data_IF_477304548665
#
_entry.id   IF_477304548665
#
_cell.length_a   1.000
_cell.length_b   1.000
_cell.length_c   1.000
_cell.angle_alpha   90.00
_cell.angle_beta   90.00
_cell.angle_gamma   90.00
#
_symmetry.space_group_name_H-M   'P 1'
#
loop_
_entity.id
_entity.type
_entity.pdbx_description
1 polymer ?
#
# COMPACT_ATOMS: atom_id res chain seq x y z
N UNK A 1 16.93 5.01 -3.64
CA UNK A 1 15.95 3.51 -4.68
C UNK A 1 14.81 4.90 -4.52
N UNK A 2 14.12 4.36 -5.48
CA UNK A 2 12.31 4.95 -5.66
C UNK A 2 11.94 4.07 -5.88
N UNK A 3 10.14 4.55 -5.84
CA UNK A 3 9.22 3.47 -5.88
C UNK A 3 8.57 4.41 -6.91
N UNK A 4 8.11 3.61 -8.34
CA UNK A 4 7.27 3.54 -9.51
C UNK A 4 6.18 3.08 -9.81
N UNK A 5 5.26 3.97 -9.73
CA UNK A 5 3.40 4.01 -9.92
C UNK A 5 3.37 3.85 -11.27
N UNK A 6 2.48 2.53 -12.01
CA UNK A 6 2.47 2.97 -13.41
C UNK A 6 0.73 2.94 -13.64
N UNK A 7 0.22 3.26 -13.59
CA UNK A 7 -1.32 3.23 -14.48
C UNK A 7 -2.11 4.01 -15.50
N UNK A 8 -2.43 3.05 -15.73
CA UNK A 8 -3.41 3.74 -17.23
C UNK A 8 -2.28 4.49 -18.88
N UNK A 9 -1.05 4.09 -18.78
CA UNK A 9 -0.38 4.87 -19.20
C UNK A 9 0.86 5.79 -18.86
N UNK A 10 0.63 6.21 -17.53
CA UNK A 10 0.79 7.06 -16.75
C UNK A 10 2.19 6.21 -15.70
N UNK A 11 3.14 6.94 -15.88
CA UNK A 11 4.20 6.54 -14.93
C UNK A 11 4.31 8.02 -13.95
N UNK A 12 4.97 7.52 -12.52
CA UNK A 12 4.89 8.16 -11.68
C UNK A 12 6.48 7.88 -10.56
N UNK A 13 7.37 8.78 -10.30
CA UNK A 13 8.60 7.97 -9.77
C UNK A 13 8.84 8.96 -8.27
N UNK A 14 8.46 8.30 -6.96
CA UNK A 14 8.45 8.71 -6.02
C UNK A 14 10.10 8.03 -5.28
N UNK A 15 10.83 9.69 -4.56
CA UNK A 15 12.47 8.89 -4.48
C UNK A 15 11.69 9.08 -2.68
N UNK A 16 11.83 7.37 -2.40
CA UNK A 16 11.49 6.68 -1.00
C UNK A 16 12.20 5.94 -0.85
N UNK A 17 12.23 5.38 0.79
CA UNK A 17 13.11 3.94 1.27
C UNK A 17 11.94 3.28 1.59
N UNK A 18 10.92 4.14 2.44
CA UNK A 18 9.62 3.24 2.86
C UNK A 18 8.21 3.95 2.53
N UNK A 19 7.32 3.16 2.79
CA UNK A 19 6.02 3.87 2.54
C UNK A 19 4.73 3.27 3.35
N UNK A 20 3.43 3.93 3.33
CA UNK A 20 2.71 3.03 3.80
C UNK A 20 1.41 2.80 2.76
N UNK A 21 0.96 1.85 2.63
CA UNK A 21 -0.46 2.04 1.86
C UNK A 21 -1.93 1.91 2.92
N UNK A 22 -2.43 2.38 2.78
CA UNK A 22 -3.82 2.51 3.23
C UNK A 22 -5.19 2.27 2.91
N UNK A 23 -5.82 1.81 3.04
CA UNK A 23 -7.08 1.85 2.41
C UNK A 23 -8.47 1.30 3.76
N UNK A 24 -9.83 1.52 3.48
CA UNK A 24 -10.88 1.46 3.97
C UNK A 24 -11.87 0.82 3.51
N UNK A 25 -11.81 -1.11 4.12
CA UNK A 25 -12.58 -1.83 3.26
C UNK A 25 -13.95 -1.49 3.52
N UNK A 26 -14.93 -1.81 2.04
CA UNK A 26 -16.01 -1.14 1.48
C UNK A 26 -17.14 -1.96 2.58
N UNK A 27 -17.22 -2.68 2.64
CA UNK A 27 -18.66 -3.22 3.58
C UNK A 27 -18.29 -3.65 5.25
N UNK A 28 -17.31 -3.20 6.04
CA UNK A 28 -17.02 -3.49 6.78
C UNK A 28 -16.82 -2.20 7.78
N UNK A 29 -15.97 -1.21 6.80
CA UNK A 29 -15.47 -0.01 7.25
C UNK A 29 -14.35 -0.03 7.67
N UNK A 30 -13.71 -0.66 7.91
CA UNK A 30 -12.52 -1.19 8.36
C UNK A 30 -10.64 -0.76 7.86
N UNK A 31 -10.47 0.33 8.79
CA UNK A 31 -8.89 0.48 7.96
C UNK A 31 -8.21 -0.69 8.01
N UNK A 32 -7.43 -0.39 6.76
CA UNK A 32 -5.99 -1.03 6.74
C UNK A 32 -4.98 -0.37 6.64
N UNK A 33 -3.84 -0.74 7.00
CA UNK A 33 -2.84 0.18 6.77
C UNK A 33 -1.27 -1.01 6.33
N UNK A 34 -0.31 -1.12 5.45
CA UNK A 34 0.70 -2.02 5.18
C UNK A 34 1.67 -0.99 5.27
N UNK A 35 2.86 -1.63 6.43
CA UNK A 35 4.19 -0.83 5.75
C UNK A 35 5.06 -1.19 5.05
N UNK A 36 5.85 -0.94 4.22
CA UNK A 36 6.29 -1.40 2.57
C UNK A 36 7.76 -0.62 3.04
N UNK A 37 8.98 -1.69 2.70
CA UNK A 37 10.18 -1.28 2.62
C UNK A 37 10.79 -1.31 0.77
N UNK A 38 11.46 -0.22 0.37
CA UNK A 38 12.33 -1.01 -1.21
C UNK A 38 13.27 -1.51 -0.83
N UNK A 39 14.17 -2.89 -1.26
CA UNK A 39 15.21 -3.40 -0.92
C UNK A 39 15.65 -3.37 -2.76
N UNK A 40 16.59 -4.19 -2.62
CA UNK A 40 17.20 -4.41 -4.19
C UNK A 40 16.78 -5.87 -4.97
N UNK A 41 16.29 -6.32 -4.05
CA UNK A 41 15.11 -7.33 -4.17
C UNK A 41 13.86 -7.54 -4.55
N UNK A 42 13.19 -6.20 -4.17
CA UNK A 42 11.84 -5.74 -4.41
C UNK A 42 11.49 -5.01 -2.96
N UNK A 43 10.30 -5.34 -3.12
CA UNK A 43 9.31 -4.63 -1.84
C UNK A 43 8.79 -5.63 -1.09
N UNK A 44 9.31 -4.82 -0.16
CA UNK A 44 9.25 -5.87 1.66
C UNK A 44 8.08 -5.75 2.45
N UNK A 45 7.22 -6.51 2.83
CA UNK A 45 6.15 -6.36 3.58
C UNK A 45 6.53 -6.15 5.30
N UNK A 46 6.71 -4.99 5.97
CA UNK A 46 7.30 -5.12 7.18
C UNK A 46 6.26 -5.14 8.33
N UNK A 47 5.23 -4.89 7.82
CA UNK A 47 4.13 -4.64 9.06
C UNK A 47 2.67 -4.33 8.24
N UNK A 48 1.75 -5.17 9.18
CA UNK A 48 0.40 -4.67 8.61
C UNK A 48 -0.59 -4.85 10.00
N UNK A 49 -1.47 -4.06 9.66
CA UNK A 49 -2.94 -3.86 10.64
C UNK A 49 -3.52 -3.15 9.87
N UNK A 50 -4.89 -3.85 10.96
CA UNK A 50 -6.23 -3.59 11.08
C UNK A 50 -6.64 -3.06 12.25
N UNK A 51 -7.79 -1.83 12.22
CA UNK A 51 -8.06 -1.26 13.26
C UNK A 51 -9.45 -2.32 13.73
N UNK A 52 -9.35 -2.85 14.48
CA UNK A 52 -10.30 -3.62 14.96
C UNK A 52 -10.67 -4.91 14.28
N UNK A 53 -11.84 -5.63 14.10
CA UNK A 53 -11.76 -6.77 13.71
C UNK A 53 -13.39 -7.16 13.20
N UNK A 54 -13.83 -7.40 11.54
CA UNK A 54 -14.82 -7.27 11.46
C UNK A 54 -15.23 -8.80 10.79
N UNK A 55 -16.15 -8.76 10.23
CA UNK A 55 -16.67 -10.41 9.18
C UNK A 55 -15.45 -10.54 8.34
N UNK A 56 -14.89 -11.76 8.33
CA UNK A 56 -14.13 -12.12 6.95
C UNK A 56 -12.58 -11.17 7.45
N UNK A 57 -12.43 -10.89 8.63
CA UNK A 57 -11.14 -9.50 8.96
C UNK A 57 -10.51 -10.53 9.95
N UNK A 58 -10.35 -11.65 9.77
CA UNK A 58 -9.47 -11.81 11.62
C UNK A 58 -8.42 -11.55 10.70
N UNK A 59 -7.65 -10.96 12.49
CA UNK A 59 -6.57 -11.07 11.87
C UNK A 59 -5.72 -12.70 12.40
N UNK A 60 -4.14 -12.62 12.09
CA UNK A 60 -3.79 -14.09 12.77
C UNK A 60 -3.41 -14.17 14.01
N UNK A 61 -3.42 -15.39 14.78
CA UNK A 61 -2.96 -15.62 15.95
C UNK A 61 -2.06 -14.92 16.47
N UNK A 62 -0.99 -14.64 15.92
CA UNK A 62 0.66 -13.67 16.09
C UNK A 62 0.08 -12.30 15.90
N UNK A 63 -0.95 -11.55 15.65
CA UNK A 63 -1.09 -10.25 15.74
C UNK A 63 -1.58 -9.55 17.04
N UNK A 64 -1.30 -8.68 17.59
CA UNK A 64 -1.39 -7.55 18.77
C UNK A 64 -2.17 -6.68 18.86
N UNK A 65 -2.76 -7.09 19.74
CA UNK A 65 -4.04 -5.23 19.69
C UNK A 65 -3.30 -4.42 20.23
N UNK A 66 -3.45 -3.00 19.33
CA UNK A 66 -2.22 -2.02 20.31
C UNK A 66 -3.16 -0.79 19.78
N UNK A 67 -3.86 -0.10 20.67
CA UNK A 67 -4.43 1.29 20.54
C UNK A 67 -5.54 0.97 19.44
N UNK A 68 -6.39 0.03 19.72
CA UNK A 68 -7.32 -0.32 18.61
C UNK A 68 -6.96 -1.06 17.53
N UNK A 69 -5.72 -1.29 17.16
CA UNK A 69 -5.23 -1.76 15.61
C UNK A 69 -4.42 -3.39 15.68
N UNK A 70 -5.31 -4.34 15.26
CA UNK A 70 -4.23 -5.63 14.97
C UNK A 70 -3.01 -5.24 14.12
N UNK A 71 -1.59 -5.79 15.05
CA UNK A 71 -0.73 -5.65 14.15
C UNK A 71 -0.04 -7.04 14.40
N UNK A 72 0.68 -7.24 12.62
CA UNK A 72 1.89 -8.66 12.83
C UNK A 72 2.88 -7.96 11.53
N UNK A 73 3.72 -8.82 11.80
CA UNK A 73 5.20 -8.84 11.03
C UNK A 73 4.97 -10.12 9.87
N UNK A 74 4.06 -9.84 9.21
CA UNK A 74 3.99 -10.69 7.82
C UNK A 74 5.44 -11.41 7.54
N UNK A 75 5.56 -12.86 7.07
CA UNK A 75 6.47 -13.34 7.03
C UNK A 75 6.41 -13.35 5.14
N UNK A 76 7.03 -12.91 4.34
CA UNK A 76 6.74 -12.80 3.19
C UNK A 76 8.06 -12.43 2.44
N UNK A 77 8.79 -13.27 1.28
CA UNK A 77 9.64 -13.01 1.08
C UNK A 77 9.23 -11.21 -0.50
N UNK A 78 10.37 -10.57 -0.82
CA UNK A 78 10.78 -9.67 -1.55
C UNK A 78 9.76 -9.57 -2.54
N UNK A 79 8.51 -8.73 -2.96
CA UNK A 79 8.02 -8.81 -4.14
C UNK A 79 8.71 -7.75 -5.00
N UNK A 80 8.76 -8.51 -6.45
CA UNK A 80 9.01 -7.76 -7.34
C UNK A 80 8.06 -6.45 -8.28
N UNK A 81 6.69 -6.89 -7.51
CA UNK A 81 5.63 -5.42 -7.49
C UNK A 81 4.61 -5.64 -6.98
N UNK A 82 3.41 -4.89 -7.13
CA UNK A 82 2.74 -4.69 -6.05
C UNK A 82 1.65 -4.23 -7.51
N UNK A 83 0.04 -4.95 -7.04
CA UNK A 83 -0.66 -4.81 -8.48
C UNK A 83 -1.62 -4.84 -7.59
N UNK A 84 -2.40 -3.28 -7.82
CA UNK A 84 -3.39 -2.70 -6.85
C UNK A 84 -4.39 -2.39 -7.75
N UNK A 85 -5.72 -3.56 -7.33
CA UNK A 85 -6.57 -3.30 -7.72
C UNK A 85 -7.38 -2.00 -7.58
N UNK A 86 -8.73 -1.62 -8.54
CA UNK A 86 -9.61 -0.66 -7.57
C UNK A 86 -10.90 -0.68 -7.79
N UNK A 87 -11.40 -1.51 -6.72
CA UNK A 87 -13.09 -2.28 -7.25
C UNK A 87 -14.09 -1.32 -7.41
N UNK A 88 -13.81 -0.11 -7.08
CA UNK A 88 -14.82 1.80 -7.04
C UNK A 88 -15.67 1.27 -5.43
N UNK A 89 -15.55 0.41 -5.49
CA UNK A 89 -16.87 -0.17 -3.97
C UNK A 89 -15.92 -0.06 -2.57
N UNK A 90 -14.39 0.24 -2.74
CA UNK A 90 -13.79 0.16 -1.31
C UNK A 90 -12.95 2.24 -1.78
N UNK A 91 -12.81 2.66 -0.45
CA UNK A 91 -12.15 3.77 -0.86
C UNK A 91 -10.95 3.96 -1.60
N UNK A 92 -10.48 4.81 -2.07
CA UNK A 92 -9.08 4.68 -2.99
C UNK A 92 -7.98 4.24 -2.17
N UNK A 93 -7.18 3.79 -2.89
CA UNK A 93 -5.82 3.86 -2.11
C UNK A 93 -5.11 4.88 -1.75
N UNK A 94 -4.22 4.69 -0.74
CA UNK A 94 -3.96 6.33 0.19
C UNK A 94 -2.64 5.71 0.19
N UNK A 95 -1.31 6.48 -0.50
CA UNK A 95 0.22 6.20 0.13
C UNK A 95 0.63 7.59 1.08
N UNK A 96 0.88 6.76 2.49
CA UNK A 96 1.58 7.65 3.25
C UNK A 96 3.10 7.77 3.12
N UNK A 97 3.65 8.52 3.00
CA UNK A 97 4.95 9.03 3.43
C UNK A 97 5.44 10.32 4.32
N UNK A 98 6.26 10.02 4.81
CA UNK A 98 6.85 11.05 5.71
C UNK A 98 5.70 12.01 6.12
N UNK A 99 4.45 11.24 6.98
CA UNK A 99 3.71 11.60 7.84
C UNK A 99 2.72 12.59 6.57
N UNK A 100 2.81 12.38 5.57
CA UNK A 100 1.67 13.04 4.69
C UNK A 100 1.09 11.70 3.70
N UNK A 101 -0.29 11.67 3.87
CA UNK A 101 -0.96 10.77 2.85
C UNK A 101 -1.97 11.10 1.49
N UNK A 102 -1.50 10.91 0.56
CA UNK A 102 -2.17 11.00 -0.67
C UNK A 102 -2.63 9.83 -1.55
N UNK A 103 -3.88 9.76 -2.04
CA UNK A 103 -4.89 9.03 -2.96
C UNK A 103 -3.47 8.94 -4.22
N UNK A 104 -3.84 7.66 -4.67
CA UNK A 104 -3.17 7.52 -5.87
C UNK A 104 -3.54 8.16 -7.03
N UNK A 105 -4.75 8.70 -7.10
CA UNK A 105 -4.84 9.42 -8.30
C UNK A 105 -4.39 11.06 -8.13
N UNK A 106 -4.28 11.42 -6.45
CA UNK A 106 -3.20 12.53 -6.70
C UNK A 106 -2.14 12.66 -7.05
N UNK A 107 -1.02 11.21 -6.68
CA UNK A 107 -0.08 11.37 -6.89
C UNK A 107 0.11 10.92 -8.71
N UNK A 108 -0.62 10.16 -9.51
CA UNK A 108 -0.55 9.97 -10.85
C UNK A 108 -1.06 11.41 -11.47
N UNK A 109 -1.79 11.92 -11.29
CA UNK A 109 -2.46 13.63 -11.43
C UNK A 109 -3.61 13.03 -12.33
N UNK A 110 -4.31 11.93 -12.35
CA UNK A 110 -5.96 11.67 -12.77
C UNK A 110 -6.21 10.61 -12.28
N UNK A 111 -7.51 10.81 -12.66
CA UNK A 111 -8.63 9.60 -11.37
C UNK A 111 -7.99 8.13 -11.85
N UNK A 112 -7.81 7.39 -11.11
CA UNK A 112 -7.19 5.99 -10.99
C UNK A 112 -8.40 4.96 -11.81
N UNK A 113 -9.69 5.19 -11.54
CA UNK A 113 -11.11 4.73 -11.69
C UNK A 113 -11.11 3.09 -11.19
N UNK A 114 -11.40 2.68 -12.56
CA UNK A 114 -11.54 0.97 -12.50
C UNK A 114 -10.10 0.44 -13.05
N UNK A 115 -8.60 1.09 -13.41
CA UNK A 115 -7.22 0.87 -13.77
C UNK A 115 -6.59 0.27 -12.40
N UNK A 116 -5.82 -0.30 -12.87
CA UNK A 116 -4.70 -1.24 -11.18
C UNK A 116 -3.55 -0.23 -11.94
N UNK A 117 -3.15 -0.19 -10.54
CA UNK A 117 -1.99 0.48 -10.23
C UNK A 117 -0.75 -0.36 -9.81
N UNK A 118 0.10 -0.46 -10.94
CA UNK A 118 1.77 -1.26 -10.59
C UNK A 118 2.58 -0.64 -9.95
N UNK A 119 3.23 -0.91 -8.47
CA UNK A 119 3.96 -0.38 -7.79
C UNK A 119 5.54 -1.13 -7.59
N UNK A 120 6.42 -0.35 -7.62
CA UNK A 120 7.23 -1.39 -8.40
C UNK A 120 8.76 -0.76 -7.41
N UNK A 121 9.63 -1.13 -6.93
CA UNK A 121 11.22 -0.56 -6.59
C UNK A 121 12.21 -0.19 -8.03
N UNK A 122 12.57 0.87 -8.17
CA UNK A 122 13.08 0.89 -9.19
C UNK A 122 14.16 2.43 -8.78
N UNK A 123 15.48 2.29 -10.17
CA UNK A 123 16.47 3.10 -9.59
C UNK A 123 16.21 4.47 -9.98
N UNK A 124 16.91 5.30 -8.99
CA UNK A 124 16.90 6.43 -8.81
C UNK A 124 17.48 6.79 -10.86
N UNK A 125 16.97 7.12 -11.81
CA UNK A 125 17.20 7.24 -12.82
C UNK A 125 17.29 8.13 -13.06
N UNK A 126 18.12 8.51 -12.82
CA UNK A 126 18.19 8.58 -14.01
C UNK A 126 18.80 8.26 -14.82
N UNK A 127 18.38 7.65 -14.93
CA UNK A 127 18.39 6.70 -16.17
C UNK A 127 17.74 6.21 -16.73
#
# INVERSE_FOLDING_TARGET
>A
MSLCLASAGVVKTLVLAAFTLAWTHSIEKVDWQEDWRLTPDGLVLEQARVKGSGAGMEPPPAARLIDGWFQWHPQRAPMPQLVLGNSGAAGEWRLCSAGKCRTLSEILGHPVGANVTVMSACGDTGK
#
